data_IF_320426123098
#
_entry.id   IF_320426123098
#
_cell.length_a   1.000
_cell.length_b   1.000
_cell.length_c   1.000
_cell.angle_alpha   90.00
_cell.angle_beta   90.00
_cell.angle_gamma   90.00
#
_symmetry.space_group_name_H-M   'P 1'
#
loop_
_entity.id
_entity.type
_entity.pdbx_description
1 polymer ?
#
# COMPACT_ATOMS: atom_id res chain seq x y z
N UNK A 1 -5.13 -25.93 17.61
CA UNK A 1 -4.31 -23.91 16.63
C UNK A 1 -3.84 -23.67 17.85
N UNK A 2 -2.07 -23.74 17.97
CA UNK A 2 -1.43 -23.71 19.24
C UNK A 2 -1.49 -22.35 19.56
N UNK A 3 -1.55 -21.31 20.51
CA UNK A 3 -1.69 -19.90 20.53
C UNK A 3 0.10 -19.79 21.09
N UNK A 4 1.40 -19.14 20.50
CA UNK A 4 2.50 -19.13 21.54
C UNK A 4 2.41 -18.38 22.02
N UNK A 5 2.90 -18.35 23.35
CA UNK A 5 3.44 -17.10 24.49
C UNK A 5 4.41 -16.54 24.00
N UNK A 6 4.99 -15.26 22.87
CA UNK A 6 6.25 -14.70 23.44
C UNK A 6 5.94 -13.91 24.09
N UNK A 7 6.92 -14.31 25.32
CA UNK A 7 7.59 -13.04 26.41
C UNK A 7 8.55 -12.55 25.89
N UNK A 8 9.00 -11.13 25.70
CA UNK A 8 9.97 -10.07 25.44
C UNK A 8 10.04 -9.46 26.92
N UNK A 9 11.76 -10.10 27.44
CA UNK A 9 12.42 -9.63 28.15
C UNK A 9 13.04 -8.34 28.09
N UNK A 10 12.81 -7.48 28.54
CA UNK A 10 13.86 -5.89 27.66
C UNK A 10 14.99 -5.76 29.25
N UNK A 11 16.52 -6.08 29.07
CA UNK A 11 17.06 -5.79 29.91
C UNK A 11 18.45 -4.97 28.68
N UNK A 12 18.72 -3.75 29.32
CA UNK A 12 19.97 -3.34 29.67
C UNK A 12 20.82 -2.31 28.55
N UNK A 13 20.48 -1.27 28.89
CA UNK A 13 21.40 -0.30 27.75
C UNK A 13 23.35 -0.44 27.78
N UNK A 14 23.24 -0.27 26.48
CA UNK A 14 25.07 -0.58 26.75
C UNK A 14 25.42 0.74 25.31
N UNK A 15 25.89 1.66 26.56
CA UNK A 15 26.58 2.90 25.18
C UNK A 15 28.00 2.04 24.73
N UNK A 16 28.27 2.15 23.24
CA UNK A 16 29.35 1.74 23.00
C UNK A 16 29.66 2.23 21.20
N UNK A 17 30.51 3.81 21.90
CA UNK A 17 31.19 4.55 20.83
C UNK A 17 32.29 3.33 19.88
N UNK A 18 32.15 3.47 18.60
CA UNK A 18 32.94 2.84 17.56
C UNK A 18 32.96 3.68 16.56
N UNK A 19 34.34 4.14 16.65
CA UNK A 19 35.17 4.91 15.76
C UNK A 19 35.21 4.33 14.50
N UNK A 20 35.13 4.42 13.13
CA UNK A 20 35.41 3.44 11.61
C UNK A 20 36.50 4.50 10.97
N UNK A 21 37.60 4.09 11.06
CA UNK A 21 38.89 4.70 10.17
C UNK A 21 38.74 3.80 9.24
N UNK A 22 38.92 4.46 7.48
CA UNK A 22 39.06 4.10 6.24
C UNK A 22 39.70 3.04 5.96
N UNK A 23 39.51 2.04 4.76
CA UNK A 23 40.38 2.52 3.50
C UNK A 23 39.54 2.12 2.62
N UNK A 24 40.04 3.08 1.45
CA UNK A 24 39.95 2.91 -0.24
C UNK A 24 40.33 1.65 -0.50
N UNK A 25 39.59 1.05 -1.66
CA UNK A 25 40.24 0.25 -2.11
C UNK A 25 39.51 0.04 -3.40
N UNK A 26 40.19 1.25 -4.48
CA UNK A 26 40.13 1.05 -6.26
C UNK A 26 40.37 -0.43 -6.54
N UNK A 27 39.11 -1.26 -6.79
CA UNK A 27 39.32 -2.36 -8.29
C UNK A 27 38.08 -2.21 -9.26
N UNK A 28 39.02 -1.75 -10.25
CA UNK A 28 38.06 -1.86 -11.28
C UNK A 28 38.05 -3.09 -11.64
N UNK A 29 36.41 -3.66 -12.18
CA UNK A 29 36.10 -4.43 -12.38
C UNK A 29 35.06 -4.58 -13.57
N UNK A 30 35.13 -5.27 -14.75
CA UNK A 30 33.86 -5.09 -16.16
C UNK A 30 32.22 -5.43 -15.15
N UNK A 31 31.55 -4.90 -15.31
CA UNK A 31 30.26 -4.97 -15.29
C UNK A 31 30.01 -5.83 -16.55
N UNK A 32 29.70 -7.08 -16.01
CA UNK A 32 28.60 -7.82 -17.02
C UNK A 32 27.40 -8.05 -16.82
N UNK A 33 26.62 -7.24 -17.23
CA UNK A 33 25.11 -7.23 -17.15
C UNK A 33 24.14 -8.25 -17.25
N UNK A 34 24.23 -8.72 -16.47
CA UNK A 34 22.95 -10.58 -16.37
C UNK A 34 21.73 -10.06 -16.47
N UNK A 35 20.94 -10.77 -17.93
CA UNK A 35 19.61 -9.99 -18.02
C UNK A 35 18.90 -10.69 -16.73
N UNK A 36 19.01 -11.29 -15.99
CA UNK A 36 18.35 -11.94 -14.74
C UNK A 36 17.85 -11.46 -13.69
N UNK A 37 17.50 -9.82 -13.77
CA UNK A 37 17.20 -9.40 -12.39
C UNK A 37 15.89 -8.54 -12.17
N UNK A 38 15.36 -9.18 -13.31
CA UNK A 38 13.33 -8.23 -13.09
C UNK A 38 12.93 -8.75 -12.08
N UNK A 39 13.32 -9.71 -11.35
CA UNK A 39 12.28 -9.93 -10.05
C UNK A 39 12.96 -9.54 -8.83
N UNK A 40 13.90 -8.83 -8.87
CA UNK A 40 13.87 -7.99 -7.16
C UNK A 40 13.25 -6.85 -7.10
N UNK A 41 12.77 -5.93 -7.98
CA UNK A 41 12.19 -4.85 -8.08
C UNK A 41 11.01 -4.92 -7.19
N UNK A 42 9.79 -5.78 -6.59
CA UNK A 42 8.94 -6.17 -6.17
C UNK A 42 9.34 -6.20 -4.56
N UNK A 43 10.02 -5.20 -4.59
CA UNK A 43 10.38 -4.46 -3.13
C UNK A 43 9.33 -3.84 -2.53
N UNK A 44 8.85 -4.66 -0.99
CA UNK A 44 7.50 -5.18 -0.45
C UNK A 44 7.44 -3.07 -0.07
N UNK A 45 5.90 -3.05 -0.45
CA UNK A 45 5.56 -1.99 -0.16
C UNK A 45 5.56 -2.01 1.70
N UNK A 46 5.58 -1.72 2.28
CA UNK A 46 5.87 -1.44 4.27
C UNK A 46 4.46 -1.48 4.04
N UNK A 47 4.20 -2.81 4.81
CA UNK A 47 3.01 -2.84 5.30
C UNK A 47 3.13 -1.87 6.83
N UNK A 48 2.62 -0.64 6.65
CA UNK A 48 2.20 0.23 8.08
C UNK A 48 1.23 -0.73 8.74
N UNK A 49 1.76 -1.47 9.39
CA UNK A 49 0.59 -2.45 10.55
C UNK A 49 0.45 -1.24 11.48
N UNK A 50 -0.88 -0.57 11.45
CA UNK A 50 -1.28 0.33 11.99
C UNK A 50 -1.89 -0.85 13.25
N UNK A 51 -1.51 -0.95 14.38
CA UNK A 51 -1.50 -1.86 15.44
C UNK A 51 -3.06 -1.44 16.20
N UNK A 52 -4.16 -1.91 16.08
CA UNK A 52 -4.89 -1.51 16.57
C UNK A 52 -5.35 -2.77 18.07
N UNK A 53 -5.89 -1.92 19.09
CA UNK A 53 -5.72 -3.00 20.51
C UNK A 53 -7.53 -2.92 20.68
N UNK A 54 -7.55 -4.28 20.60
CA UNK A 54 -8.73 -4.64 21.91
C UNK A 54 -8.77 -4.71 22.80
N UNK A 55 -9.44 -5.13 24.07
CA UNK A 55 -9.70 -5.00 25.49
C UNK A 55 -10.43 -6.52 25.52
N UNK A 56 -10.03 -7.26 26.22
CA UNK A 56 -11.21 -8.77 26.59
C UNK A 56 -11.50 -8.78 27.98
N UNK A 57 -12.74 -8.64 28.24
CA UNK A 57 -13.61 -8.27 29.85
C UNK A 57 -13.11 -9.75 30.33
N UNK A 58 -12.21 -10.07 31.43
CA UNK A 58 -12.15 -10.87 32.33
C UNK A 58 -12.93 -11.57 33.36
N UNK A 59 -13.27 -10.39 33.75
CA UNK A 59 -14.18 -10.11 35.24
C UNK A 59 -15.80 -10.72 34.83
N UNK A 60 -16.54 -11.04 35.96
CA UNK A 60 -17.90 -11.02 35.43
C UNK A 60 -18.30 -9.56 35.17
N UNK A 61 -18.05 -8.65 35.60
CA UNK A 61 -18.69 -7.48 34.89
C UNK A 61 -17.70 -6.17 35.71
N UNK A 62 -17.67 -5.35 34.48
CA UNK A 62 -16.87 -4.26 34.64
C UNK A 62 -17.49 -2.87 34.56
N UNK A 63 -17.70 -1.55 35.82
CA UNK A 63 -18.31 -0.87 35.18
C UNK A 63 -18.13 0.27 34.09
N UNK A 64 -18.37 0.75 33.45
CA UNK A 64 -17.69 1.75 32.38
C UNK A 64 -18.18 3.40 33.04
N UNK A 65 -17.04 3.98 33.23
CA UNK A 65 -17.26 5.40 33.55
C UNK A 65 -17.46 6.16 32.55
N UNK A 66 -17.57 7.59 32.59
CA UNK A 66 -17.50 8.71 31.99
C UNK A 66 -16.65 9.51 31.57
N UNK A 67 -15.59 9.36 32.56
CA UNK A 67 -14.12 9.78 32.60
C UNK A 67 -13.06 8.62 33.09
N UNK A 68 -12.08 8.66 32.98
CA UNK A 68 -11.05 7.64 33.75
C UNK A 68 -10.86 8.09 35.09
N UNK A 69 -11.94 7.80 35.94
CA UNK A 69 -11.35 8.48 37.45
C UNK A 69 -12.52 7.49 37.77
N UNK A 70 -12.58 6.76 39.20
CA UNK A 70 -13.33 5.69 39.81
C UNK A 70 -14.72 6.22 40.29
N UNK A 71 -14.42 7.97 40.47
CA UNK A 71 -15.25 8.60 41.05
C UNK A 71 -15.98 9.29 40.49
N UNK A 72 -15.82 8.90 38.49
CA UNK A 72 -17.08 9.54 37.23
C UNK A 72 -18.25 8.73 37.56
N UNK A 73 -18.92 8.76 37.11
CA UNK A 73 -20.42 8.62 36.76
C UNK A 73 -20.46 7.44 36.29
N UNK A 74 -21.33 6.10 36.19
CA UNK A 74 -21.20 4.98 35.33
C UNK A 74 -21.87 5.32 34.40
N UNK A 75 -21.94 4.77 33.44
CA UNK A 75 -23.12 4.91 32.67
C UNK A 75 -23.52 3.62 32.25
N UNK A 76 -22.40 2.23 32.50
CA UNK A 76 -23.14 1.22 31.98
C UNK A 76 -22.40 0.33 32.89
N UNK A 77 -22.43 -1.26 32.44
CA UNK A 77 -21.63 -2.42 32.24
C UNK A 77 -21.12 -3.25 31.39
N UNK A 78 -20.11 -2.91 30.98
CA UNK A 78 -19.46 -4.86 30.49
C UNK A 78 -18.97 -6.13 31.31
N UNK A 79 -19.19 -6.91 30.07
CA UNK A 79 -19.38 -8.66 30.63
C UNK A 79 -18.26 -9.37 30.64
N UNK A 80 -18.06 -10.29 31.41
CA UNK A 80 -16.80 -11.18 30.89
C UNK A 80 -17.13 -11.82 29.25
N UNK A 81 -16.28 -12.12 28.61
CA UNK A 81 -15.87 -12.22 27.27
C UNK A 81 -16.25 -11.94 26.07
N UNK A 82 -16.83 -10.12 26.47
CA UNK A 82 -17.01 -9.03 25.73
C UNK A 82 -15.56 -8.56 25.31
N UNK A 83 -15.66 -8.04 23.67
CA UNK A 83 -14.56 -7.50 23.71
C UNK A 83 -14.91 -6.29 22.77
N UNK A 84 -13.82 -4.94 23.27
CA UNK A 84 -14.41 -4.16 22.67
C UNK A 84 -13.00 -3.30 22.20
N UNK A 85 -13.21 -2.37 20.94
CA UNK A 85 -11.47 -1.82 20.35
C UNK A 85 -11.31 -0.86 21.21
N UNK A 86 -10.32 -0.14 21.63
CA UNK A 86 -9.38 0.64 21.89
C UNK A 86 -9.02 1.81 21.55
N UNK A 87 -10.12 2.46 21.89
CA UNK A 87 -9.77 4.16 21.60
C UNK A 87 -8.83 5.07 22.10
N UNK A 88 -8.49 4.88 23.15
CA UNK A 88 -7.32 5.10 23.82
C UNK A 88 -6.82 4.21 25.09
N UNK A 89 -5.79 5.19 25.84
CA UNK A 89 -5.29 4.11 26.98
C UNK A 89 -4.92 5.66 28.17
N UNK A 90 -4.59 5.56 29.32
CA UNK A 90 -4.33 6.43 30.14
C UNK A 90 -2.74 5.60 30.78
N UNK A 91 -1.78 6.38 31.55
CA UNK A 91 -1.11 5.81 32.46
C UNK A 91 -1.52 4.95 34.03
N UNK A 92 -2.90 5.35 34.01
CA UNK A 92 -2.80 5.09 35.51
C UNK A 92 -3.83 3.71 35.24
N UNK A 93 -3.68 2.83 34.03
CA UNK A 93 -4.83 1.75 33.58
C UNK A 93 -5.99 2.17 32.71
N UNK A 94 -6.62 3.14 32.68
CA UNK A 94 -8.16 3.22 32.29
C UNK A 94 -7.94 2.77 30.68
N UNK A 95 -8.71 2.27 30.25
CA UNK A 95 -8.76 2.22 28.49
C UNK A 95 -10.47 2.90 27.99
N UNK A 96 -10.43 3.85 26.99
CA UNK A 96 -11.34 4.42 26.52
C UNK A 96 -11.76 3.37 25.71
N UNK A 97 -13.51 3.32 25.26
CA UNK A 97 -13.70 2.00 24.70
C UNK A 97 -15.43 2.65 24.35
N UNK A 98 -15.75 2.16 22.68
CA UNK A 98 -17.09 2.57 22.36
C UNK A 98 -18.09 1.22 22.96
N UNK A 99 -19.09 1.57 23.40
CA UNK A 99 -20.29 0.58 23.98
C UNK A 99 -21.97 1.34 23.66
N UNK A 100 -22.85 0.02 23.01
CA UNK A 100 -24.02 0.87 22.97
C UNK A 100 -24.18 2.45 22.10
N UNK A 101 -22.97 2.76 21.33
CA UNK A 101 -23.15 3.85 20.35
C UNK A 101 -22.41 4.81 21.71
N UNK A 102 -22.13 4.95 22.73
CA UNK A 102 -21.05 5.89 23.73
C UNK A 102 -19.51 5.56 23.99
N UNK A 103 -18.95 6.60 24.23
CA UNK A 103 -17.81 6.74 24.75
C UNK A 103 -17.57 6.24 26.16
N UNK A 104 -17.28 5.57 26.46
CA UNK A 104 -16.94 5.60 28.32
C UNK A 104 -15.19 4.52 28.35
N UNK A 105 -14.77 4.61 29.79
CA UNK A 105 -13.92 4.35 30.49
C UNK A 105 -13.93 3.24 30.99
N UNK A 106 -12.89 2.00 31.13
CA UNK A 106 -13.14 0.86 32.21
C UNK A 106 -11.84 0.97 32.72
N UNK A 107 -11.52 0.18 33.88
CA UNK A 107 -10.22 0.10 34.36
C UNK A 107 -9.63 -1.65 34.23
N UNK A 108 -8.75 -1.23 33.72
CA UNK A 108 -8.12 -2.61 33.26
C UNK A 108 -7.43 -3.54 34.17
N UNK A 109 -7.14 -2.83 35.31
CA UNK A 109 -6.24 -3.36 36.41
C UNK A 109 -7.27 -4.37 37.10
N UNK A 110 -6.60 -6.06 36.60
CA UNK A 110 -7.38 -7.73 37.07
C UNK A 110 -8.67 -7.80 36.28
N UNK A 111 -9.27 -6.90 35.93
CA UNK A 111 -10.61 -7.06 35.41
C UNK A 111 -10.72 -6.92 33.62
N UNK A 112 -9.70 -6.66 32.98
CA UNK A 112 -9.13 -6.85 31.87
C UNK A 112 -8.25 -7.05 30.72
N UNK A 113 -7.83 -7.60 29.91
CA UNK A 113 -6.94 -7.89 29.44
C UNK A 113 -6.63 -7.38 28.00
N UNK A 114 -5.85 -6.13 27.69
CA UNK A 114 -5.70 -5.36 26.40
C UNK A 114 -4.69 -6.58 25.63
N UNK A 115 -5.17 -6.79 24.36
CA UNK A 115 -4.49 -7.68 23.42
C UNK A 115 -4.09 -6.59 21.89
N UNK A 116 -3.16 -6.49 21.65
CA UNK A 116 -2.65 -6.12 20.31
C UNK A 116 -3.25 -6.94 19.15
N UNK A 117 -4.19 -6.64 18.27
CA UNK A 117 -4.82 -6.82 17.59
C UNK A 117 -4.15 -6.73 16.09
N UNK A 118 -2.64 -7.17 15.88
CA UNK A 118 -2.35 -7.09 14.63
C UNK A 118 -3.36 -6.89 13.14
N UNK A 119 -3.93 -6.00 13.32
CA UNK A 119 -5.03 -5.52 11.86
C UNK A 119 -3.83 -5.64 10.44
N UNK A 120 -3.60 -6.68 9.75
CA UNK A 120 -3.32 -6.48 8.72
C UNK A 120 -4.43 -5.69 7.83
N UNK A 121 -4.13 -4.27 8.23
CA UNK A 121 -5.08 -3.50 6.74
C UNK A 121 -4.03 -3.85 6.13
N UNK A 122 -4.79 -4.79 4.81
CA UNK A 122 -3.99 -4.95 3.47
C UNK A 122 -5.03 -4.02 3.01
N UNK A 123 -4.68 -3.13 2.66
CA UNK A 123 -4.49 -1.56 2.26
C UNK A 123 -5.36 -2.04 1.09
N UNK A 124 -6.74 -1.82 1.22
CA UNK A 124 -7.11 -2.80 -0.40
C UNK A 124 -6.73 -1.51 -1.74
N UNK A 125 -6.35 -0.36 -1.43
CA UNK A 125 -6.01 0.16 -2.17
C UNK A 125 -4.43 -0.33 -2.77
N UNK A 126 -3.89 -0.57 -1.78
CA UNK A 126 -2.60 -1.03 -2.13
C UNK A 126 -2.38 -2.63 -2.70
N UNK A 127 -3.72 -3.19 -2.48
CA UNK A 127 -3.51 -4.60 -2.96
C UNK A 127 -4.03 -4.32 -4.30
N UNK A 128 -5.05 -3.45 -4.30
CA UNK A 128 -5.87 -3.52 -5.68
C UNK A 128 -4.35 -3.03 -6.77
N UNK A 129 -3.78 -1.72 -6.44
CA UNK A 129 -2.61 -1.29 -7.21
C UNK A 129 -1.56 -2.28 -7.45
N UNK A 130 -1.27 -3.01 -6.62
CA UNK A 130 -0.23 -4.59 -6.86
C UNK A 130 -0.96 -5.21 -8.00
N UNK A 131 -2.19 -5.96 -7.81
CA UNK A 131 -2.71 -6.69 -8.63
C UNK A 131 -3.24 -6.20 -10.15
N UNK A 132 -3.49 -4.58 -10.23
CA UNK A 132 -3.34 -4.23 -12.12
C UNK A 132 -1.76 -3.84 -12.18
N UNK A 133 -0.65 -4.01 -11.47
CA UNK A 133 0.89 -3.86 -11.94
C UNK A 133 0.98 -5.08 -12.39
N UNK A 134 1.13 -6.30 -11.26
CA UNK A 134 1.30 -7.75 -11.79
C UNK A 134 0.66 -8.17 -13.11
N UNK A 135 -0.54 -7.94 -12.98
CA UNK A 135 -1.62 -8.49 -14.35
C UNK A 135 -1.26 -7.77 -15.49
N UNK A 136 -0.44 -6.38 -15.20
CA UNK A 136 -0.18 -5.53 -16.55
C UNK A 136 1.70 -6.38 -17.01
N UNK A 137 2.13 -6.70 -16.02
CA UNK A 137 3.32 -7.36 -16.47
C UNK A 137 3.39 -8.70 -16.87
N UNK A 138 2.23 -9.46 -16.69
CA UNK A 138 1.98 -10.48 -17.59
C UNK A 138 1.96 -10.77 -19.11
N UNK A 139 1.66 -9.33 -19.28
CA UNK A 139 1.99 -8.81 -21.53
C UNK A 139 3.27 -8.30 -21.35
N UNK A 140 4.49 -8.17 -21.45
CA UNK A 140 5.50 -7.79 -21.42
C UNK A 140 5.71 -8.93 -22.40
N UNK A 141 6.92 -8.50 -23.51
CA UNK A 141 6.88 -8.71 -24.87
C UNK A 141 5.91 -9.14 -25.98
N UNK A 142 4.59 -8.75 -25.55
CA UNK A 142 3.51 -9.37 -26.41
C UNK A 142 3.33 -7.65 -27.67
N UNK A 143 2.53 -8.04 -28.36
CA UNK A 143 3.09 -7.39 -29.79
C UNK A 143 1.58 -5.84 -29.08
N UNK A 144 2.40 -4.93 -30.46
CA UNK A 144 2.23 -3.32 -30.44
C UNK A 144 1.01 -4.06 -31.97
N UNK A 145 0.01 -3.19 -31.34
CA UNK A 145 -1.07 -2.84 -32.56
C UNK A 145 -1.52 -1.90 -32.68
N UNK A 146 -0.98 -0.65 -33.68
CA UNK A 146 -2.38 0.64 -33.45
C UNK A 146 -3.87 0.11 -34.04
N UNK A 147 -4.40 0.76 -32.73
CA UNK A 147 -6.40 0.70 -33.04
C UNK A 147 -6.22 -1.08 -32.08
N UNK A 148 -5.44 -1.57 -31.69
CA UNK A 148 -5.66 -3.19 -31.01
C UNK A 148 -5.76 -2.76 -29.42
N UNK A 149 -6.87 -4.16 -28.88
CA UNK A 149 -7.55 -3.69 -28.03
C UNK A 149 -7.18 -5.21 -26.96
N UNK A 150 -6.82 -6.36 -27.54
CA UNK A 150 -6.51 -6.98 -27.21
C UNK A 150 -4.77 -7.58 -26.83
N UNK A 151 -4.27 -7.40 -25.92
CA UNK A 151 -3.07 -7.90 -25.46
C UNK A 151 -2.01 -9.22 -25.71
N UNK A 152 -3.33 -9.97 -26.28
CA UNK A 152 -3.04 -10.91 -26.25
C UNK A 152 -3.04 -11.28 -28.01
N UNK A 153 -3.27 -10.20 -28.89
CA UNK A 153 -3.30 -10.45 -30.22
C UNK A 153 -2.66 -9.17 -30.57
N UNK A 154 -2.73 -8.33 -30.20
CA UNK A 154 -2.07 -6.75 -30.38
C UNK A 154 -2.73 -5.59 -29.89
N UNK A 155 -2.25 -4.87 -29.92
CA UNK A 155 -2.78 -3.79 -28.70
C UNK A 155 -1.73 -2.76 -28.65
N UNK A 156 -2.61 -1.18 -27.99
CA UNK A 156 -1.66 -0.04 -28.38
C UNK A 156 -1.76 0.44 -27.67
N UNK A 157 -1.37 1.76 -26.86
CA UNK A 157 -0.95 2.11 -25.76
C UNK A 157 -2.35 2.40 -25.06
N UNK A 158 -3.15 3.29 -25.90
CA UNK A 158 -4.23 3.26 -24.82
C UNK A 158 -5.82 2.23 -24.68
N UNK A 159 -5.33 1.09 -25.62
CA UNK A 159 -6.08 -0.27 -25.62
C UNK A 159 -5.41 -1.20 -24.41
N UNK A 160 -4.28 -0.98 -24.37
CA UNK A 160 -3.67 -1.91 -23.24
C UNK A 160 -3.58 -1.04 -21.63
N UNK A 161 -3.88 0.20 -21.62
CA UNK A 161 -4.30 0.61 -20.07
C UNK A 161 -6.01 0.70 -19.71
N UNK A 162 -6.77 0.33 -20.92
CA UNK A 162 -8.28 0.00 -20.88
C UNK A 162 -8.22 -1.20 -20.64
N UNK A 163 -7.22 -2.03 -21.21
CA UNK A 163 -7.61 -3.56 -21.09
C UNK A 163 -7.09 -3.72 -19.96
N UNK A 164 -5.95 -3.75 -19.36
CA UNK A 164 -5.45 -3.76 -17.71
C UNK A 164 -6.09 -3.35 -17.03
N UNK A 165 -6.94 -2.17 -17.22
CA UNK A 165 -7.65 -1.88 -15.61
C UNK A 165 -9.10 -2.08 -15.99
N UNK A 166 -9.43 -2.35 -16.86
CA UNK A 166 -10.79 -2.95 -17.40
C UNK A 166 -10.96 -4.37 -16.25
N UNK A 167 -9.76 -4.97 -16.73
CA UNK A 167 -9.76 -6.72 -16.32
C UNK A 167 -9.45 -6.98 -14.75
N UNK A 168 -8.94 -6.29 -13.89
CA UNK A 168 -7.49 -6.05 -12.48
C UNK A 168 -8.69 -4.92 -11.65
N UNK A 169 -8.83 -3.82 -12.49
CA UNK A 169 -9.97 -2.91 -11.33
C UNK A 169 -11.15 -2.84 -11.29
N UNK A 170 -11.81 -3.34 -12.51
CA UNK A 170 -13.33 -3.23 -13.56
C UNK A 170 -13.64 -2.17 -13.97
N UNK A 171 -12.34 -0.66 -14.28
CA UNK A 171 -12.20 0.65 -14.51
C UNK A 171 -12.45 0.71 -15.85
N UNK A 172 -13.39 1.33 -16.35
CA UNK A 172 -14.02 1.64 -18.00
C UNK A 172 -13.49 3.03 -18.08
N UNK A 173 -12.62 2.59 -19.15
CA UNK A 173 -11.81 3.50 -20.26
C UNK A 173 -11.87 3.75 -21.71
N UNK A 174 -11.75 4.88 -21.96
CA UNK A 174 -12.05 5.18 -23.86
C UNK A 174 -11.12 4.82 -24.34
N UNK A 175 -10.80 4.38 -25.54
CA UNK A 175 -9.76 4.01 -26.09
C UNK A 175 -9.05 4.96 -27.04
N UNK A 176 -8.55 5.55 -26.24
CA UNK A 176 -7.42 7.13 -26.40
C UNK A 176 -6.75 7.79 -25.36
N UNK A 177 -5.46 7.98 -25.63
CA UNK A 177 -4.79 8.48 -24.70
C UNK A 177 -5.17 10.32 -24.20
N UNK A 178 -5.50 10.94 -25.30
CA UNK A 178 -6.48 11.99 -24.58
C UNK A 178 -7.48 11.57 -23.80
N UNK A 179 -8.57 11.08 -23.87
CA UNK A 179 -9.73 10.95 -23.53
C UNK A 179 -9.14 10.17 -21.84
N UNK A 180 -8.56 9.33 -21.87
CA UNK A 180 -7.99 8.36 -20.55
C UNK A 180 -7.52 9.44 -19.59
N UNK A 181 -6.93 10.75 -20.21
CA UNK A 181 -6.53 11.48 -19.33
C UNK A 181 -7.28 12.41 -18.81
N UNK A 182 -8.27 12.78 -19.18
CA UNK A 182 -9.38 13.47 -18.47
C UNK A 182 -10.39 12.40 -17.30
N UNK A 183 -9.85 11.56 -16.77
CA UNK A 183 -10.42 10.71 -15.96
C UNK A 183 -9.17 10.47 -14.63
N UNK A 184 -9.93 10.21 -13.49
CA UNK A 184 -9.36 10.29 -12.18
C UNK A 184 -8.87 11.37 -12.02
N UNK A 185 -8.07 11.51 -10.53
CA UNK A 185 -7.20 12.41 -10.12
C UNK A 185 -5.91 13.00 -10.95
N UNK A 186 -6.01 14.10 -10.41
CA UNK A 186 -4.16 14.60 -11.06
C UNK A 186 -3.09 14.28 -9.65
N UNK A 187 -2.61 13.86 -10.06
CA UNK A 187 -0.89 13.82 -8.85
C UNK A 187 -0.38 14.42 -9.23
N UNK A 188 0.85 14.99 -9.03
CA UNK A 188 2.16 15.13 -8.58
C UNK A 188 3.06 13.80 -8.88
N UNK A 189 4.27 14.20 -9.49
CA UNK A 189 5.56 13.18 -9.33
C UNK A 189 5.81 12.34 -8.14
N UNK A 190 5.69 13.40 -7.70
CA UNK A 190 6.24 12.99 -5.93
C UNK A 190 4.76 11.97 -5.27
N UNK A 191 3.67 12.00 -5.73
CA UNK A 191 2.46 11.46 -5.51
C UNK A 191 2.09 10.08 -5.97
N UNK A 192 2.96 9.85 -7.03
CA UNK A 192 2.70 9.25 -7.97
C UNK A 192 2.89 7.37 -7.56
N UNK A 193 1.88 6.64 -7.40
CA UNK A 193 1.64 5.16 -6.89
C UNK A 193 1.64 4.24 -7.82
N UNK A 194 1.92 3.02 -7.55
CA UNK A 194 2.17 1.96 -9.15
C UNK A 194 0.79 2.33 -9.32
N UNK A 195 -0.11 1.71 -10.31
CA UNK A 195 -0.99 1.68 -11.35
C UNK A 195 -1.51 3.37 -11.29
N UNK A 196 -0.59 4.05 -11.38
CA UNK A 196 -1.06 5.61 -11.90
C UNK A 196 -0.73 5.34 -13.43
N UNK A 197 -1.66 6.40 -14.18
CA UNK A 197 -1.61 6.41 -15.23
C UNK A 197 -0.39 8.10 -16.16
N UNK A 198 0.40 7.75 -16.77
CA UNK A 198 1.62 8.80 -17.25
C UNK A 198 1.04 9.09 -18.81
N UNK A 199 0.98 10.35 -19.02
CA UNK A 199 0.43 10.96 -20.39
C UNK A 199 2.33 11.69 -20.77
N UNK A 200 2.24 11.18 -22.02
CA UNK A 200 3.08 12.03 -22.46
C UNK A 200 2.58 12.40 -24.05
N UNK A 201 3.07 13.67 -24.15
CA UNK A 201 2.73 14.46 -25.67
C UNK A 201 3.92 14.57 -26.75
N UNK A 202 3.39 14.64 -27.53
CA UNK A 202 4.35 14.94 -29.30
C UNK A 202 3.78 15.83 -29.50
N UNK A 203 4.17 16.37 -30.41
CA UNK A 203 3.81 17.59 -31.58
C UNK A 203 2.38 18.53 -31.72
N UNK A 204 1.58 17.43 -31.13
CA UNK A 204 0.31 17.98 -31.53
C UNK A 204 -0.64 17.44 -30.06
N UNK A 205 -0.19 17.63 -28.75
CA UNK A 205 -0.86 17.22 -28.24
C UNK A 205 -0.21 15.80 -27.28
N UNK A 206 -1.45 15.41 -26.57
CA UNK A 206 -0.91 14.09 -25.58
C UNK A 206 -1.45 12.53 -26.97
N UNK A 207 0.03 11.84 -26.66
CA UNK A 207 -0.18 10.77 -28.06
C UNK A 207 0.13 9.66 -27.42
N UNK A 208 0.40 9.91 -25.88
CA UNK A 208 1.08 8.05 -25.54
C UNK A 208 0.52 8.11 -24.14
N UNK A 209 -0.14 7.30 -23.76
CA UNK A 209 -0.47 6.80 -21.84
C UNK A 209 0.86 5.21 -21.84
N UNK A 210 1.09 5.39 -20.50
CA UNK A 210 1.76 4.28 -19.97
C UNK A 210 1.18 4.05 -18.09
N UNK A 211 1.51 2.71 -17.91
CA UNK A 211 0.83 2.49 -16.51
C UNK A 211 2.00 2.71 -15.83
N UNK A 212 1.99 3.34 -14.16
CA UNK A 212 3.47 3.28 -13.30
C UNK A 212 3.65 1.59 -12.81
N UNK A 213 4.91 1.67 -12.68
CA UNK A 213 5.09 -0.17 -12.06
C UNK A 213 5.22 -0.19 -10.52
N UNK A 214 5.99 1.21 -10.51
CA UNK A 214 7.04 1.44 -9.26
C UNK A 214 8.65 1.61 -9.64
N UNK A 215 9.20 2.14 -8.47
CA UNK A 215 10.52 2.40 -8.22
C UNK A 215 11.22 3.13 -10.08
N UNK A 216 10.48 4.10 -10.34
CA UNK A 216 10.79 4.84 -11.57
C UNK A 216 10.40 3.64 -12.86
N UNK A 217 9.53 3.02 -12.99
CA UNK A 217 9.30 2.23 -14.15
C UNK A 217 7.86 2.09 -14.51
N UNK A 218 7.30 2.54 -15.97
CA UNK A 218 6.37 2.06 -16.60
C UNK A 218 6.27 0.90 -17.26
N UNK A 219 5.15 0.03 -17.69
CA UNK A 219 4.90 -0.44 -18.66
C UNK A 219 3.53 0.21 -19.91
N UNK A 220 4.04 -0.25 -20.93
CA UNK A 220 3.24 0.34 -21.99
C UNK A 220 3.87 -0.49 -23.41
N UNK A 221 2.57 -0.46 -23.97
CA UNK A 221 2.42 -1.20 -25.82
C UNK A 221 3.31 0.29 -25.86
N UNK A 222 4.75 -0.01 -26.67
CA UNK A 222 5.47 1.17 -27.22
C UNK A 222 5.27 1.61 -28.43
N UNK A 223 5.60 0.61 -29.07
CA UNK A 223 6.03 0.70 -30.89
C UNK A 223 5.96 -0.61 -31.24
N UNK A 224 5.39 -0.49 -32.81
CA UNK A 224 5.12 -2.28 -33.44
C UNK A 224 6.85 -2.93 -33.37
N UNK A 225 7.83 -2.34 -33.38
CA UNK A 225 9.00 -2.75 -33.30
C UNK A 225 9.18 -3.75 -31.83
N UNK A 226 8.93 -2.68 -30.70
CA UNK A 226 9.32 -3.25 -29.22
C UNK A 226 8.29 -3.92 -28.41
N UNK A 227 6.79 -3.51 -29.25
CA UNK A 227 5.86 -4.20 -28.21
C UNK A 227 5.16 -3.58 -26.75
N UNK A 228 5.38 -4.54 -25.84
CA UNK A 228 4.58 -4.38 -25.01
C UNK A 228 5.77 -4.35 -24.01
N UNK A 229 6.29 -3.30 -23.32
CA UNK A 229 7.72 -3.62 -22.48
C UNK A 229 7.59 -2.54 -21.61
N UNK A 230 8.59 -2.78 -20.72
CA UNK A 230 9.26 -1.13 -19.55
C UNK A 230 10.01 -0.71 -20.22
N UNK A 231 10.13 0.42 -19.29
CA UNK A 231 10.80 1.80 -19.66
C UNK A 231 11.02 2.68 -18.32
N UNK A 232 12.07 3.32 -18.06
CA UNK A 232 11.91 4.45 -16.91
C UNK A 232 10.65 5.77 -17.14
N UNK A 233 9.71 5.85 -16.10
CA UNK A 233 9.05 6.42 -16.77
C UNK A 233 9.53 8.28 -17.06
N UNK A 234 10.10 8.75 -17.25
CA UNK A 234 11.14 9.78 -17.77
C UNK A 234 11.93 9.27 -19.11
N UNK A 235 11.66 8.48 -19.41
CA UNK A 235 12.15 8.34 -20.66
C UNK A 235 11.49 9.65 -22.20
N UNK A 236 10.65 10.01 -21.23
CA UNK A 236 10.00 11.09 -22.19
C UNK A 236 9.20 12.07 -21.05
N UNK A 237 9.94 13.31 -20.94
CA UNK A 237 8.95 13.46 -20.29
C UNK A 237 7.55 13.55 -19.64
N UNK A 238 6.66 12.95 -18.46
CA UNK A 238 5.35 13.07 -18.58
C UNK A 238 4.81 14.38 -18.81
N UNK A 239 3.59 14.70 -19.29
CA UNK A 239 2.39 16.05 -19.28
C UNK A 239 1.81 16.04 -17.79
N UNK A 240 0.85 14.84 -18.03
CA UNK A 240 0.06 14.52 -16.64
C UNK A 240 -0.06 13.14 -16.16
N UNK A 241 -0.33 13.55 -14.88
CA UNK A 241 -0.36 12.10 -14.37
C UNK A 241 -1.67 11.58 -13.33
N UNK A 242 -2.59 11.00 -13.76
CA UNK A 242 -3.71 10.81 -13.10
C UNK A 242 -3.64 9.45 -12.18
N UNK A 243 -4.14 9.29 -10.80
CA UNK A 243 -4.88 7.85 -10.47
C UNK A 243 -6.22 8.03 -10.63
N UNK A 244 -6.84 6.58 -10.62
CA UNK A 244 -8.09 5.61 -10.80
C UNK A 244 -8.45 4.98 -9.45
N UNK A 245 -7.13 4.76 -8.80
CA UNK A 245 -7.30 3.44 -8.27
C UNK A 245 -6.56 4.53 -6.15
N UNK A 246 -7.85 4.77 -6.17
CA UNK A 246 -8.27 5.51 -4.69
C UNK A 246 -9.87 5.65 -3.91
#
# INVERSE_FOLDING_TARGET
>A
MEVRRVSVSIRGLGKGIIKASGLICLCAGLWAVNPMDSQAAVKQAEVQTRSSYVVKIEAPAVDVHRSASEGSARQGQVMRGQTYEVLGRTEQGWVKIRTGGREGYIKTSGNATVVEKAHETVDEDAKMRRQVVEYALQFVGGRYQYGGVDPNKGVDCSGFTRYVLGKAASISLPHSSTGQSSYGKAVTEEQMQPGDLLFYAGGGGINHVALYIGDGEVVHASTEKTGIKTSPYNYRKPVKIVSLLS
#
